data_IF_799389916817
#
_entry.id   IF_799389916817
#
_cell.length_a   1.000
_cell.length_b   1.000
_cell.length_c   1.000
_cell.angle_alpha   90.00
_cell.angle_beta   90.00
_cell.angle_gamma   90.00
#
_symmetry.space_group_name_H-M   'P 1'
#
loop_
_entity.id
_entity.type
_entity.pdbx_description
1 polymer ?
#
# COMPACT_ATOMS: atom_id res chain seq x y z
N UNK A 1 21.64 -2.03 3.43
CA UNK A 1 21.28 -0.80 4.66
C UNK A 1 19.49 -0.92 4.74
N UNK A 2 19.41 -1.42 6.28
CA UNK A 2 17.83 -1.23 6.73
C UNK A 2 17.07 -0.51 6.54
N UNK A 3 15.80 -0.38 5.86
CA UNK A 3 14.91 0.79 5.62
C UNK A 3 13.59 0.33 6.86
N UNK A 4 13.70 1.74 7.15
CA UNK A 4 12.65 1.84 8.03
C UNK A 4 11.24 1.95 7.84
N UNK A 5 10.09 1.65 7.89
CA UNK A 5 8.65 1.63 7.57
C UNK A 5 7.97 1.58 8.44
N UNK A 6 7.00 2.56 8.57
CA UNK A 6 5.47 2.43 8.91
C UNK A 6 4.42 2.84 7.74
N UNK A 7 3.97 1.65 7.99
CA UNK A 7 2.33 1.22 6.78
C UNK A 7 1.20 1.62 7.07
N UNK A 8 0.49 2.29 6.45
CA UNK A 8 -0.91 2.87 6.30
C UNK A 8 -1.54 1.75 5.38
N UNK A 9 -2.77 1.30 6.32
CA UNK A 9 -2.95 0.12 4.95
C UNK A 9 -4.53 0.02 5.24
N UNK A 10 -5.82 -0.53 4.40
CA UNK A 10 -7.00 -1.17 4.43
C UNK A 10 -6.88 -2.41 4.66
N UNK A 11 -6.05 -3.04 4.68
CA UNK A 11 -5.89 -4.50 5.15
C UNK A 11 -6.77 -5.86 4.14
N UNK A 12 -6.93 -5.63 2.75
CA UNK A 12 -7.62 -6.69 1.93
C UNK A 12 -6.05 -7.35 1.43
N UNK A 13 -6.29 -7.95 0.22
CA UNK A 13 -5.76 -9.46 0.21
C UNK A 13 -4.03 -8.82 -0.32
N UNK A 14 -4.18 -8.22 -1.24
CA UNK A 14 -3.05 -7.38 -1.38
C UNK A 14 -2.40 -6.34 -0.43
N UNK A 15 -3.03 -6.03 0.18
CA UNK A 15 -2.32 -5.46 1.77
C UNK A 15 -1.21 -6.47 2.66
N UNK A 16 -2.26 -7.39 2.45
CA UNK A 16 -1.58 -8.56 3.34
C UNK A 16 -0.60 -9.48 2.79
N UNK A 17 -1.07 -9.28 1.42
CA UNK A 17 0.47 -9.78 0.59
C UNK A 17 1.84 -9.03 0.81
N UNK A 18 1.71 -7.96 0.40
CA UNK A 18 2.55 -6.12 0.28
C UNK A 18 2.83 -6.33 1.89
N UNK A 19 2.45 -6.45 3.19
CA UNK A 19 2.69 -6.23 4.69
C UNK A 19 3.47 -7.55 4.60
N UNK A 20 3.32 -9.00 4.24
CA UNK A 20 4.05 -10.14 4.49
C UNK A 20 5.38 -10.29 3.88
N UNK A 21 5.27 -9.68 2.61
CA UNK A 21 6.65 -8.84 1.90
C UNK A 21 7.37 -8.01 3.18
N UNK A 22 7.03 -7.03 3.33
CA UNK A 22 7.84 -5.95 4.28
C UNK A 22 8.56 -7.09 5.26
N UNK A 23 7.76 -8.15 6.23
CA UNK A 23 7.90 -8.36 7.53
C UNK A 23 9.15 -9.77 6.96
N UNK A 24 9.08 -9.81 5.92
CA UNK A 24 9.92 -10.88 5.40
C UNK A 24 11.47 -10.47 4.89
N UNK A 25 11.21 -9.21 4.24
CA UNK A 25 12.15 -8.94 3.38
C UNK A 25 13.57 -8.20 4.46
N UNK A 26 14.64 -9.15 4.26
CA UNK A 26 15.72 -8.35 4.96
C UNK A 26 16.45 -7.35 5.30
N UNK A 27 15.63 -6.70 4.21
CA UNK A 27 16.44 -5.14 4.65
C UNK A 27 15.01 -3.83 4.87
N UNK A 28 14.06 -4.44 5.34
CA UNK A 28 13.12 -3.56 5.94
C UNK A 28 12.66 -4.10 7.27
N UNK A 29 12.69 -2.61 7.89
CA UNK A 29 12.37 -3.21 9.60
C UNK A 29 10.82 -2.32 9.23
N UNK A 30 9.65 -2.82 10.21
CA UNK A 30 8.71 -2.85 10.40
C UNK A 30 8.83 -1.86 11.60
N UNK A 31 8.18 -0.71 11.64
CA UNK A 31 8.24 0.15 12.86
C UNK A 31 6.78 0.22 13.64
N UNK A 32 5.90 0.09 12.75
CA UNK A 32 4.50 0.62 12.96
C UNK A 32 4.12 0.53 11.81
N UNK A 33 2.26 -0.18 11.93
CA UNK A 33 1.19 -0.62 10.84
C UNK A 33 0.01 0.13 11.41
N UNK A 34 -0.41 1.24 10.59
CA UNK A 34 -1.82 1.83 10.96
C UNK A 34 -3.00 1.61 9.99
N UNK A 35 -4.33 1.16 10.82
CA UNK A 35 -5.19 0.69 9.71
C UNK A 35 -6.06 1.88 9.21
N UNK A 36 -6.56 2.24 8.57
CA UNK A 36 -7.27 3.40 7.33
C UNK A 36 -8.78 1.95 6.93
N UNK A 37 -10.01 2.77 7.00
CA UNK A 37 -11.09 2.59 6.28
C UNK A 37 -11.00 2.29 4.73
N UNK A 38 -11.46 1.53 3.87
CA UNK A 38 -11.40 1.96 2.13
C UNK A 38 -11.83 0.74 1.78
N UNK A 39 -11.24 -0.53 1.19
CA UNK A 39 -12.21 -2.05 0.82
C UNK A 39 -13.22 -2.11 2.15
N UNK A 40 -12.66 -2.35 3.32
CA UNK A 40 -13.36 -2.70 4.13
C UNK A 40 -13.66 -1.90 5.10
N UNK A 41 -14.05 -2.07 6.26
CA UNK A 41 -14.38 -0.92 7.60
C UNK A 41 -12.62 -1.53 8.41
N UNK A 42 -12.23 0.05 8.77
CA UNK A 42 -10.81 0.13 9.47
C UNK A 42 -10.94 -1.22 10.60
N UNK A 43 -11.82 -1.45 11.03
CA UNK A 43 -11.85 -2.49 12.53
C UNK A 43 -11.68 -3.84 11.53
N UNK A 44 -12.32 -4.41 10.87
CA UNK A 44 -11.79 -5.51 9.30
C UNK A 44 -10.37 -5.47 9.18
N UNK A 45 -9.94 -4.32 8.73
CA UNK A 45 -8.03 -3.71 8.15
C UNK A 45 -7.65 -4.24 9.55
N UNK A 46 -8.04 -3.65 10.47
CA UNK A 46 -7.23 -3.54 11.90
C UNK A 46 -6.87 -4.99 12.08
N UNK A 47 -8.20 -6.00 12.23
CA UNK A 47 -7.86 -7.65 12.84
C UNK A 47 -7.61 -8.13 11.55
N UNK A 48 -7.14 -7.54 10.44
CA UNK A 48 -6.46 -8.26 9.14
C UNK A 48 -5.11 -8.34 9.04
N UNK A 49 -4.71 -6.95 9.74
CA UNK A 49 -3.31 -6.72 9.73
C UNK A 49 -2.61 -7.38 11.12
N UNK A 50 -3.46 -7.81 11.93
CA UNK A 50 -2.58 -8.58 13.07
C UNK A 50 -2.93 -9.90 12.83
N UNK A 51 -3.65 -10.45 12.25
CA UNK A 51 -3.73 -11.78 11.69
C UNK A 51 -2.35 -12.02 10.53
N UNK A 52 -2.45 -10.97 9.90
CA UNK A 52 -0.94 -11.32 8.62
C UNK A 52 -0.25 -11.13 10.20
N UNK A 53 0.44 -10.22 10.83
CA UNK A 53 1.62 -10.19 11.90
C UNK A 53 1.63 -11.62 12.18
N UNK A 54 0.80 -12.40 12.69
CA UNK A 54 1.16 -13.83 13.72
C UNK A 54 1.02 -14.83 12.67
N UNK A 55 0.61 -14.84 11.36
CA UNK A 55 0.92 -16.01 9.89
C UNK A 55 2.33 -15.20 9.22
N UNK A 56 2.64 -14.37 9.77
CA UNK A 56 4.45 -14.08 9.26
C UNK A 56 5.78 -14.82 10.56
N UNK A 57 4.84 -14.99 11.75
CA UNK A 57 5.70 -15.57 12.67
C UNK A 57 6.29 -14.39 13.81
N UNK A 58 5.69 -13.39 13.91
CA UNK A 58 5.89 -11.82 13.74
C UNK A 58 5.33 -11.03 14.82
N UNK A 59 4.53 -11.95 15.83
CA UNK A 59 3.38 -11.64 16.89
C UNK A 59 4.99 -11.72 18.18
N UNK A 60 6.28 -12.02 18.66
CA UNK A 60 6.96 -11.79 19.63
C UNK A 60 7.41 -10.60 19.08
N UNK A 61 7.33 -9.54 18.26
CA UNK A 61 8.62 -8.52 17.74
C UNK A 61 7.84 -7.14 18.49
N UNK A 62 6.50 -7.42 18.28
CA UNK A 62 5.91 -6.05 19.26
C UNK A 62 5.81 -5.29 18.36
N UNK A 63 5.93 -5.52 17.30
CA UNK A 63 4.92 -4.38 15.81
C UNK A 63 3.54 -3.78 16.17
N UNK A 64 3.86 -2.32 16.31
CA UNK A 64 2.55 -1.87 17.32
C UNK A 64 1.54 -1.73 15.95
N UNK A 65 -0.06 -2.13 16.00
CA UNK A 65 -1.19 -1.94 15.14
C UNK A 65 -1.63 -0.78 15.90
N UNK A 66 -2.17 0.48 14.84
CA UNK A 66 -2.52 1.49 15.35
C UNK A 66 -4.39 1.35 14.63
N UNK A 67 -5.81 1.70 14.99
CA UNK A 67 -6.38 1.98 14.43
C UNK A 67 -6.94 3.28 14.66
N UNK A 68 -6.87 3.98 12.90
CA UNK A 68 -7.57 5.15 12.97
C UNK A 68 -9.08 5.42 11.95
N UNK A 69 -8.81 5.82 11.03
CA UNK A 69 -9.91 6.25 10.39
C UNK A 69 -10.95 5.79 10.13
N UNK A 70 -12.76 5.57 10.60
CA UNK A 70 -13.35 4.73 10.27
C UNK A 70 -14.51 5.24 8.94
N UNK A 71 -14.26 6.29 8.02
CA UNK A 71 -14.79 7.13 7.32
C UNK A 71 -13.78 8.38 6.71
N UNK A 72 -13.80 8.48 5.31
CA UNK A 72 -13.44 9.97 4.89
C UNK A 72 -14.16 11.11 5.06
N UNK A 73 -12.56 12.26 5.52
CA UNK A 73 -12.60 13.36 5.91
C UNK A 73 -14.16 13.76 5.70
N UNK A 74 -15.23 13.56 4.68
CA UNK A 74 -16.14 14.34 4.72
C UNK A 74 -17.41 13.15 4.18
N UNK A 75 -17.27 12.11 4.22
CA UNK A 75 -17.81 10.66 4.65
C UNK A 75 -19.33 11.02 3.85
N UNK A 76 -18.89 11.88 2.25
CA UNK A 76 -19.96 11.36 1.44
C UNK A 76 -20.50 10.09 0.29
N UNK A 77 -21.58 9.60 0.49
CA UNK A 77 -21.62 8.17 0.04
C UNK A 77 -21.02 8.21 -1.63
N UNK A 78 -21.57 8.98 -2.10
CA UNK A 78 -20.54 8.82 -3.83
C UNK A 78 -19.14 8.53 -3.46
N UNK A 79 -18.52 8.65 -2.27
CA UNK A 79 -17.09 8.51 -2.40
C UNK A 79 -16.69 7.11 -1.59
N UNK A 80 -17.92 6.26 -1.35
CA UNK A 80 -17.55 5.15 -0.82
C UNK A 80 -16.94 4.09 -1.62
N UNK A 81 -16.08 3.20 -0.90
CA UNK A 81 -15.56 2.21 -2.05
C UNK A 81 -15.26 0.67 -1.21
N UNK A 82 -16.58 0.62 -0.30
CA UNK A 82 -16.53 -0.60 0.67
C UNK A 82 -17.55 -1.98 -0.93
N UNK A 83 -16.12 -3.10 -0.31
CA UNK A 83 -16.29 -3.89 -1.45
C UNK A 83 -16.29 -5.17 -1.04
N UNK A 84 -17.17 -6.12 -1.26
CA UNK A 84 -17.01 -8.03 -1.05
C UNK A 84 -16.03 -8.14 -2.19
N UNK A 85 -15.51 -7.89 -3.13
CA UNK A 85 -14.33 -8.00 -4.19
C UNK A 85 -13.15 -9.39 -3.82
N UNK A 86 -12.93 -9.29 -2.52
CA UNK A 86 -12.02 -10.20 -1.89
C UNK A 86 -12.84 -10.86 -0.94
N UNK A 87 -13.93 -10.87 -0.71
CA UNK A 87 -15.08 -11.69 0.22
C UNK A 87 -15.34 -10.49 1.02
N UNK A 88 -16.23 -10.55 2.28
CA UNK A 88 -16.84 -10.30 3.45
C UNK A 88 -15.39 -9.55 4.10
N UNK A 89 -14.73 -10.80 4.46
CA UNK A 89 -13.75 -10.07 5.51
C UNK A 89 -11.82 -9.29 5.31
N UNK A 90 -12.38 -9.38 3.26
CA UNK A 90 -11.70 -8.54 2.44
C UNK A 90 -10.13 -9.77 2.14
N UNK A 91 -10.27 -10.76 2.83
CA UNK A 91 -9.33 -11.76 2.60
C UNK A 91 -9.72 -12.94 2.82
N UNK A 92 -10.81 -12.99 1.74
CA UNK A 92 -10.85 -15.04 1.51
C UNK A 92 -12.50 -15.74 2.11
N UNK A 93 -12.78 -15.17 3.55
CA UNK A 93 -13.88 -15.24 4.32
C UNK A 93 -13.16 -16.97 4.93
N UNK A 94 -12.03 -17.39 5.31
CA UNK A 94 -12.06 -18.17 6.39
C UNK A 94 -11.66 -17.99 7.58
N UNK A 95 -11.97 -17.45 8.14
CA UNK A 95 -12.07 -16.76 9.94
C UNK A 95 -10.97 -18.15 10.68
N UNK A 96 -11.66 -19.41 10.10
CA UNK A 96 -11.28 -20.72 10.61
C UNK A 96 -10.12 -21.10 10.52
N UNK A 97 -9.24 -20.82 9.48
CA UNK A 97 -8.35 -21.33 8.99
C UNK A 97 -6.87 -20.63 9.68
N UNK A 98 -5.52 -21.30 9.29
CA UNK A 98 -4.90 -20.37 10.57
C UNK A 98 -3.87 -19.58 9.33
N UNK A 99 -4.28 -18.40 10.53
CA UNK A 99 -4.36 -18.32 12.12
C UNK A 99 -5.38 -17.71 12.43
N UNK A 100 -6.12 -18.96 12.79
CA UNK A 100 -7.82 -17.98 13.54
C UNK A 100 -7.78 -17.09 13.63
N UNK A 101 -8.65 -16.56 13.20
CA UNK A 101 -9.29 -15.26 13.86
C UNK A 101 -9.63 -15.34 14.80
N UNK A 102 -8.96 -14.13 15.96
CA UNK A 102 -9.28 -14.14 17.51
C UNK A 102 -10.05 -12.59 17.31
N UNK A 103 -10.83 -12.82 18.68
CA UNK A 103 -11.78 -11.55 19.16
C UNK A 103 -11.15 -10.59 19.66
N UNK A 104 -9.78 -10.91 19.78
CA UNK A 104 -8.22 -9.49 20.17
C UNK A 104 -7.70 -9.32 19.29
N UNK A 105 -8.33 -9.29 18.06
CA UNK A 105 -7.95 -9.08 16.73
C UNK A 105 -9.04 -7.89 16.49
N UNK A 106 -9.77 -7.59 16.84
CA UNK A 106 -11.05 -6.36 16.76
C UNK A 106 -10.81 -5.29 17.91
N UNK A 107 -10.55 -6.23 18.68
CA UNK A 107 -9.77 -5.24 20.27
C UNK A 107 -9.42 -4.25 20.27
N UNK A 108 -9.65 -3.16 20.35
CA UNK A 108 -8.77 -1.74 20.38
C UNK A 108 -8.60 -0.57 21.59
N UNK A 109 -7.82 -0.26 22.70
CA UNK A 109 -7.78 0.58 23.20
C UNK A 109 -6.72 1.74 23.23
N UNK A 110 -6.00 1.37 22.33
CA UNK A 110 -4.97 2.69 22.16
C UNK A 110 -5.47 4.22 21.21
N UNK A 111 -4.05 4.44 21.60
CA UNK A 111 -4.34 5.78 20.57
C UNK A 111 -5.15 5.76 19.21
N UNK A 112 -5.45 6.95 18.38
CA UNK A 112 -6.11 6.83 17.19
C UNK A 112 -4.52 6.96 15.93
N UNK A 113 -4.52 6.18 14.70
CA UNK A 113 -3.49 5.99 14.27
C UNK A 113 -3.38 6.99 14.42
N UNK A 114 -3.82 8.43 13.56
CA UNK A 114 -3.06 9.87 13.38
C UNK A 114 -2.02 10.40 14.11
N UNK A 115 -2.03 10.37 16.00
CA UNK A 115 -1.92 10.68 16.57
C UNK A 115 -0.35 9.56 16.87
N UNK A 116 -0.44 8.37 16.68
CA UNK A 116 0.59 7.15 16.71
C UNK A 116 1.53 7.62 15.46
N UNK A 117 0.99 8.02 14.14
CA UNK A 117 2.31 8.60 13.00
C UNK A 117 2.74 9.83 13.46
N UNK A 118 2.11 10.69 14.28
CA UNK A 118 2.60 12.19 14.56
C UNK A 118 4.50 11.40 15.97
N UNK A 119 3.51 10.56 16.42
CA UNK A 119 4.30 10.36 17.54
C UNK A 119 5.57 9.34 17.37
N UNK A 120 4.97 8.42 16.07
CA UNK A 120 6.02 7.26 15.37
C UNK A 120 7.24 8.08 15.00
N UNK A 121 7.05 8.91 14.20
CA UNK A 121 7.98 9.63 13.03
C UNK A 121 8.66 10.68 13.92
N UNK A 122 8.16 11.44 14.72
CA UNK A 122 9.20 12.09 15.91
C UNK A 122 10.08 11.10 16.84
N UNK A 123 10.43 10.03 17.00
CA UNK A 123 11.09 9.56 17.90
C UNK A 123 11.45 8.20 16.72
N UNK A 124 10.82 7.92 15.66
CA UNK A 124 11.94 7.46 14.48
C UNK A 124 12.23 8.26 13.26
N UNK A 125 13.41 9.03 13.49
CA UNK A 125 13.67 9.81 12.56
C UNK A 125 14.53 8.74 11.27
N UNK A 126 14.65 9.32 9.93
CA UNK A 126 14.72 8.46 8.58
C UNK A 126 14.07 7.51 7.95
N UNK A 127 12.48 7.31 8.30
CA UNK A 127 11.39 6.22 8.51
C UNK A 127 10.96 6.74 7.30
N UNK A 128 10.52 5.55 6.63
CA UNK A 128 9.62 6.19 5.25
C UNK A 128 8.60 5.65 5.67
N UNK A 129 7.21 6.77 5.36
CA UNK A 129 5.69 6.11 5.52
C UNK A 129 5.72 5.61 4.17
N UNK A 130 4.72 4.12 3.97
CA UNK A 130 3.91 4.02 3.02
C UNK A 130 2.81 4.20 3.14
N UNK A 131 1.87 4.66 2.13
CA UNK A 131 0.83 4.50 2.15
C UNK A 131 -0.28 3.30 1.03
N UNK A 132 -1.07 2.59 1.48
CA UNK A 132 -1.64 1.27 0.77
C UNK A 132 -2.99 1.19 0.33
N UNK A 133 -3.87 2.36 1.43
CA UNK A 133 -5.08 2.37 1.51
C UNK A 133 -5.71 4.11 1.28
N UNK A 134 -6.65 4.44 1.92
CA UNK A 134 -7.31 5.99 1.40
C UNK A 134 -6.33 7.12 2.26
N UNK A 135 -5.63 7.86 1.92
CA UNK A 135 -5.27 8.51 2.59
C UNK A 135 -5.01 9.32 4.23
N UNK A 136 -6.36 9.37 4.59
CA UNK A 136 -6.98 10.20 5.26
C UNK A 136 -6.58 10.22 6.36
N UNK A 137 -5.63 8.74 7.25
CA UNK A 137 -4.79 9.05 8.93
C UNK A 137 -4.10 9.82 8.44
N UNK A 138 -3.20 10.08 7.46
CA UNK A 138 -2.31 11.12 7.16
C UNK A 138 -2.67 12.37 6.97
N UNK A 139 -3.66 12.72 6.36
CA UNK A 139 -4.43 13.66 5.81
C UNK A 139 -4.94 14.79 7.50
N UNK A 140 -5.41 13.59 8.65
CA UNK A 140 -5.72 14.13 9.90
C UNK A 140 -4.65 14.35 10.57
N UNK A 141 -3.18 13.53 10.53
CA UNK A 141 -1.95 13.71 11.69
C UNK A 141 -1.85 15.45 10.62
N UNK A 142 -1.82 15.67 9.21
CA UNK A 142 -1.06 16.55 8.86
C UNK A 142 -2.36 18.32 9.37
N UNK A 143 -3.52 17.68 9.46
CA UNK A 143 -4.33 18.84 10.38
C UNK A 143 -4.38 18.80 11.78
N UNK A 144 -3.89 18.05 12.44
CA UNK A 144 -3.61 18.23 14.11
C UNK A 144 -2.18 18.44 14.24
N UNK A 145 -1.24 18.22 13.15
CA UNK A 145 0.33 18.94 13.47
C UNK A 145 0.97 19.01 12.19
N UNK A 146 1.33 20.52 11.93
CA UNK A 146 1.72 20.71 10.64
C UNK A 146 3.25 20.35 10.71
N UNK A 147 3.99 20.25 11.50
CA UNK A 147 4.91 19.65 11.49
C UNK A 147 5.62 18.27 10.99
N UNK A 148 4.68 17.59 10.88
CA UNK A 148 4.34 16.14 10.78
C UNK A 148 4.87 15.94 9.00
N UNK A 149 4.42 17.24 8.36
CA UNK A 149 4.58 16.98 6.87
C UNK A 149 6.51 16.84 6.39
N UNK A 150 6.75 17.14 7.42
CA UNK A 150 8.66 16.88 7.27
C UNK A 150 9.19 15.48 8.08
N UNK A 151 8.13 15.37 8.98
CA UNK A 151 9.29 14.00 9.85
C UNK A 151 9.19 12.91 8.70
N UNK A 152 8.89 11.98 8.05
CA UNK A 152 8.65 11.08 7.08
C UNK A 152 9.93 11.67 6.05
N UNK A 153 11.08 10.91 6.21
CA UNK A 153 12.05 10.75 5.17
C UNK A 153 11.68 10.75 3.59
N UNK A 154 10.72 10.17 3.37
CA UNK A 154 9.98 10.11 2.17
C UNK A 154 8.39 9.39 2.42
N UNK A 155 7.53 9.63 1.80
CA UNK A 155 6.15 9.16 1.44
C UNK A 155 6.13 8.34 0.05
N UNK A 156 5.61 7.34 0.41
CA UNK A 156 5.45 6.11 -0.92
C UNK A 156 3.97 5.56 -0.70
N UNK A 157 2.68 6.17 -1.91
CA UNK A 157 1.54 6.09 -2.39
C UNK A 157 1.33 4.99 -3.47
N UNK A 158 1.02 4.53 -3.05
CA UNK A 158 -0.27 3.82 -3.74
C UNK A 158 -1.19 4.06 -4.04
N UNK A 159 -1.57 4.71 -5.29
CA UNK A 159 -2.81 5.46 -5.99
C UNK A 159 -2.68 6.69 -7.18
N UNK A 160 -3.67 7.04 -7.11
CA UNK A 160 -3.52 8.13 -7.93
C UNK A 160 -3.24 8.35 -9.33
N UNK A 161 -3.31 9.06 -10.47
CA UNK A 161 -3.05 8.81 -11.63
C UNK A 161 -2.70 9.78 -12.56
N UNK A 162 -2.06 9.35 -13.63
CA UNK A 162 -1.40 10.97 -13.94
C UNK A 162 -1.95 11.35 -15.34
N UNK A 163 -2.16 10.20 -16.00
CA UNK A 163 -3.32 10.65 -17.68
C UNK A 163 -4.78 10.60 -17.48
N UNK A 164 -5.34 10.41 -15.78
CA UNK A 164 -6.86 10.15 -15.40
C UNK A 164 -7.03 8.59 -15.70
N UNK A 165 -6.81 7.99 -15.59
CA UNK A 165 -7.03 6.44 -16.18
C UNK A 165 -7.82 6.16 -14.58
N UNK A 166 -9.14 5.99 -14.75
CA UNK A 166 -9.60 5.43 -13.19
C UNK A 166 -9.56 3.92 -13.50
N UNK A 167 -9.94 3.79 -12.16
CA UNK A 167 -10.23 2.25 -11.87
C UNK A 167 -11.17 1.60 -10.84
N UNK A 168 -12.04 2.65 -10.20
CA UNK A 168 -13.25 2.29 -9.84
C UNK A 168 -14.73 2.06 -10.72
N UNK A 169 -15.43 2.79 -11.64
CA UNK A 169 -16.10 2.57 -12.51
C UNK A 169 -16.18 3.38 -14.20
N UNK A 170 -16.72 3.05 -14.69
CA UNK A 170 -17.11 3.80 -16.00
C UNK A 170 -17.60 5.89 -15.65
N UNK A 171 -17.99 5.65 -14.58
CA UNK A 171 -18.50 7.36 -13.82
C UNK A 171 -17.48 8.17 -13.05
N UNK A 172 -16.41 7.60 -12.86
CA UNK A 172 -15.20 8.33 -12.48
C UNK A 172 -13.73 8.13 -13.42
N UNK A 173 -13.01 9.27 -13.23
CA UNK A 173 -11.30 8.78 -13.72
C UNK A 173 -10.97 9.13 -12.38
N UNK A 174 -11.25 8.92 -11.15
CA UNK A 174 -10.24 8.80 -10.02
C UNK A 174 -9.64 7.46 -10.15
N UNK A 175 -8.80 7.27 -9.23
CA UNK A 175 -7.82 6.11 -8.66
C UNK A 175 -8.54 5.60 -7.76
N UNK A 176 -9.11 4.41 -7.08
CA UNK A 176 -9.24 4.00 -6.03
C UNK A 176 -9.36 4.02 -4.54
N UNK A 177 -7.55 4.38 -4.29
CA UNK A 177 -7.85 5.26 -3.07
C UNK A 177 -8.13 6.89 -2.75
N UNK A 178 -7.33 7.43 -4.06
CA UNK A 178 -7.92 9.12 -4.26
C UNK A 178 -9.83 9.25 -4.09
N UNK A 179 -10.32 8.11 -4.62
CA UNK A 179 -11.89 8.14 -4.69
C UNK A 179 -11.85 7.52 -3.45
N UNK A 180 -11.21 6.97 -2.30
CA UNK A 180 -11.87 6.22 -1.15
C UNK A 180 -12.14 8.16 -0.19
N UNK A 181 -10.90 9.18 -0.62
CA UNK A 181 -11.01 10.13 0.15
C UNK A 181 -10.39 11.15 -0.45
N UNK A 182 -11.02 11.79 -1.28
CA UNK A 182 -10.52 12.85 -2.56
C UNK A 182 -9.67 14.24 -1.77
N UNK A 183 -10.69 14.54 -0.39
CA UNK A 183 -10.26 15.56 0.45
C UNK A 183 -8.50 15.30 1.03
N UNK A 184 -8.62 14.04 1.58
CA UNK A 184 -6.87 13.59 2.21
C UNK A 184 -6.39 13.35 0.99
N UNK A 185 -6.46 12.83 -0.31
CA UNK A 185 -5.27 13.14 -1.45
C UNK A 185 -5.08 14.28 -2.11
N UNK A 186 -5.71 15.32 -1.61
CA UNK A 186 -5.34 16.89 -2.16
C UNK A 186 -4.89 17.75 -0.98
N UNK A 187 -5.22 17.10 0.11
CA UNK A 187 -4.30 17.69 1.71
C UNK A 187 -3.06 16.99 1.19
N UNK A 188 -2.95 16.23 1.91
CA UNK A 188 -1.58 15.27 1.87
C UNK A 188 -0.60 15.57 0.16
N UNK A 189 -1.21 15.91 -0.58
CA UNK A 189 -0.09 16.15 -2.05
C UNK A 189 0.21 17.45 -1.73
N UNK A 190 -0.54 18.54 -1.36
CA UNK A 190 -0.53 19.92 -1.18
C UNK A 190 0.52 20.39 0.18
N UNK A 191 0.25 19.60 1.49
CA UNK A 191 0.67 19.92 2.18
C UNK A 191 2.04 18.64 2.91
N UNK A 192 2.34 18.28 2.24
CA UNK A 192 3.62 17.44 2.96
C UNK A 192 5.11 18.05 2.40
N UNK A 193 5.92 18.21 2.98
CA UNK A 193 7.18 18.45 2.56
C UNK A 193 8.07 17.78 2.35
N UNK A 194 8.19 16.43 2.43
CA UNK A 194 9.23 15.35 2.65
C UNK A 194 9.12 14.70 0.99
N UNK A 195 9.95 14.19 0.14
CA UNK A 195 9.92 13.56 -1.38
C UNK A 195 8.65 12.48 -1.23
N UNK A 196 7.51 12.65 -2.00
CA UNK A 196 6.49 12.15 -2.80
C UNK A 196 6.91 11.00 -3.59
N UNK A 197 6.98 9.81 -3.97
CA UNK A 197 7.03 9.00 -4.75
C UNK A 197 5.63 8.46 -4.86
N UNK A 198 4.69 8.33 -5.65
CA UNK A 198 3.51 7.69 -6.57
C UNK A 198 3.91 6.75 -7.08
N UNK A 199 3.21 5.33 -6.90
CA UNK A 199 2.95 4.19 -7.70
C UNK A 199 1.49 4.82 -8.37
N UNK A 200 1.40 5.38 -9.33
CA UNK A 200 0.02 5.61 -10.32
C UNK A 200 -0.60 4.06 -10.85
N UNK A 201 -1.85 3.91 -11.02
CA UNK A 201 -2.86 2.88 -11.48
C UNK A 201 -2.34 3.01 -13.22
N UNK A 202 -1.86 3.59 -13.73
CA UNK A 202 -0.87 3.76 -15.43
C UNK A 202 0.30 2.72 -15.21
N UNK A 203 0.47 2.98 -14.06
CA UNK A 203 1.88 2.09 -14.44
C UNK A 203 1.22 0.42 -14.50
N UNK A 204 0.22 -0.07 -13.53
CA UNK A 204 -0.45 -1.55 -14.10
C UNK A 204 -0.58 -1.84 -15.16
N UNK A 205 -1.82 -0.12 -15.28
CA UNK A 205 -2.93 -0.68 -16.56
C UNK A 205 -2.30 -0.78 -17.70
N UNK A 206 -1.11 -0.48 -18.07
CA UNK A 206 -0.60 -0.18 -19.27
C UNK A 206 0.42 -1.68 -19.58
N UNK A 207 0.74 -2.07 -18.86
CA UNK A 207 1.88 -3.52 -18.77
C UNK A 207 1.05 -4.76 -18.32
N UNK A 208 0.16 -4.80 -17.75
CA UNK A 208 -0.97 -5.58 -17.02
C UNK A 208 -0.77 -7.15 -18.24
N UNK A 209 -1.31 -7.07 -19.75
CA UNK A 209 -1.05 -7.27 -20.42
C UNK A 209 0.06 -8.46 -20.37
N UNK A 210 1.25 -7.40 -20.75
CA UNK A 210 2.62 -7.78 -20.46
C UNK A 210 3.01 -8.64 -19.73
N UNK A 211 2.71 -8.24 -18.65
CA UNK A 211 2.88 -9.23 -16.53
C UNK A 211 2.43 -10.11 -16.74
N UNK A 212 1.05 -10.63 -17.20
CA UNK A 212 0.08 -11.51 -17.21
C UNK A 212 0.81 -12.49 -18.12
N UNK A 213 1.50 -12.32 -19.20
CA UNK A 213 2.00 -13.49 -20.07
C UNK A 213 3.12 -13.97 -19.46
N UNK A 214 3.89 -13.38 -18.83
CA UNK A 214 5.44 -13.29 -17.94
C UNK A 214 5.27 -13.71 -17.25
N UNK A 215 4.84 -13.34 -15.55
CA UNK A 215 4.95 -14.12 -14.70
C UNK A 215 3.85 -15.09 -14.29
N UNK A 216 4.04 -15.67 -13.48
CA UNK A 216 3.11 -16.85 -13.07
C UNK A 216 2.85 -16.25 -11.30
N UNK A 217 1.71 -15.42 -11.06
CA UNK A 217 1.44 -14.49 -9.85
C UNK A 217 0.71 -15.63 -8.73
N UNK A 218 0.66 -16.62 -9.50
CA UNK A 218 0.19 -17.96 -8.28
C UNK A 218 1.45 -18.69 -8.10
N UNK A 219 2.65 -18.88 -8.71
CA UNK A 219 3.57 -19.76 -8.32
C UNK A 219 4.06 -19.54 -6.95
N UNK A 220 4.92 -18.71 -6.33
CA UNK A 220 5.03 -18.12 -5.00
C UNK A 220 3.70 -18.69 -3.50
N UNK A 221 2.59 -19.26 -4.41
CA UNK A 221 1.42 -19.44 -3.06
C UNK A 221 1.93 -21.26 -3.18
N UNK A 222 2.19 -21.73 -4.18
CA UNK A 222 2.33 -23.16 -3.92
C UNK A 222 3.27 -23.69 -3.56
N UNK A 223 4.07 -23.60 -2.42
CA UNK A 223 4.87 -24.14 -1.42
C UNK A 223 4.26 -24.24 -0.54
N UNK A 224 4.78 -25.30 0.52
CA UNK A 224 4.27 -26.17 1.84
C UNK A 224 4.85 -25.79 2.90
N UNK A 225 4.18 -23.96 2.72
CA UNK A 225 4.79 -23.13 3.82
C UNK A 225 3.35 -22.75 4.76
N UNK A 226 3.43 -22.40 6.24
CA UNK A 226 2.18 -21.86 6.61
C UNK A 226 2.12 -20.65 6.28
N UNK A 227 2.74 -19.70 5.23
CA UNK A 227 2.72 -18.25 4.85
C UNK A 227 2.33 -18.62 3.27
N UNK A 228 2.87 -19.62 2.79
CA UNK A 228 2.27 -19.49 1.32
C UNK A 228 0.54 -20.02 1.51
N UNK A 229 0.33 -20.99 2.34
CA UNK A 229 -0.68 -21.45 2.54
C UNK A 229 -1.90 -20.04 2.75
N UNK A 230 -1.49 -19.16 3.85
CA UNK A 230 -2.32 -18.38 4.38
C UNK A 230 -2.71 -17.58 3.36
N UNK A 231 -1.25 -16.66 2.37
CA UNK A 231 -1.60 -16.15 1.75
C UNK A 231 -2.30 -16.43 0.16
N UNK A 232 -2.06 -17.77 0.08
CA UNK A 232 -3.33 -19.04 -0.67
C UNK A 232 -4.47 -18.60 -0.76
N UNK A 233 -5.09 -18.63 0.52
CA UNK A 233 -6.54 -18.17 0.98
C UNK A 233 -6.68 -16.97 0.81
N UNK A 234 -5.96 -16.01 1.52
CA UNK A 234 -6.43 -14.74 1.42
C UNK A 234 -6.20 -13.91 -0.28
N UNK A 235 -5.65 -14.61 -0.95
CA UNK A 235 -5.79 -14.14 -2.39
C UNK A 235 -7.27 -15.17 -3.04
N UNK A 236 -7.70 -15.86 -2.34
CA UNK A 236 -8.43 -17.14 -3.37
C UNK A 236 -9.38 -16.45 -4.01
N UNK A 237 -10.31 -15.64 -3.39
CA UNK A 237 -12.14 -14.60 -3.96
C UNK A 237 -11.05 -14.07 -5.10
N UNK A 238 -10.31 -13.04 -5.00
CA UNK A 238 -9.77 -12.35 -5.97
C UNK A 238 -9.27 -13.23 -7.08
N UNK A 239 -8.54 -14.39 -6.93
CA UNK A 239 -7.93 -15.02 -7.68
C UNK A 239 -8.81 -15.84 -8.69
N UNK A 240 -10.02 -16.07 -8.24
CA UNK A 240 -10.92 -16.33 -8.85
C UNK A 240 -12.05 -15.78 -9.70
N UNK A 241 -12.23 -14.49 -9.08
CA UNK A 241 -12.96 -13.38 -9.83
C UNK A 241 -12.05 -13.32 -10.77
N UNK A 242 -10.53 -12.69 -10.73
CA UNK A 242 -9.98 -12.55 -12.16
C UNK A 242 -9.78 -14.02 -13.16
N UNK A 243 -9.63 -15.10 -12.67
CA UNK A 243 -9.66 -15.81 -13.64
C UNK A 243 -11.04 -16.36 -14.17
N UNK A 244 -11.93 -16.01 -13.57
CA UNK A 244 -13.38 -15.97 -14.49
C UNK A 244 -13.60 -15.15 -15.55
N UNK A 245 -12.34 -13.90 -15.30
CA UNK A 245 -11.94 -12.69 -16.72
C UNK A 245 -11.27 -13.52 -17.40
N UNK A 246 -10.39 -14.11 -17.62
CA UNK A 246 -9.22 -14.61 -18.11
C UNK A 246 -7.99 -14.06 -17.80
N UNK A 247 -7.98 -13.76 -16.45
CA UNK A 247 -6.87 -12.88 -16.53
C UNK A 247 -5.84 -13.25 -15.02
N UNK A 248 -4.95 -13.30 -14.69
CA UNK A 248 -4.85 -13.58 -13.54
C UNK A 248 -4.73 -12.25 -12.38
N UNK A 249 -4.82 -12.70 -11.29
CA UNK A 249 -4.50 -11.82 -10.07
C UNK A 249 -3.38 -11.38 -9.66
N UNK A 250 -2.82 -10.39 -10.29
CA UNK A 250 -1.42 -9.56 -9.97
C UNK A 250 -1.16 -8.62 -8.87
N UNK A 251 0.23 -8.19 -8.86
CA UNK A 251 0.67 -7.45 -8.08
C UNK A 251 0.06 -6.05 -8.06
N UNK A 252 0.30 -5.50 -7.07
CA UNK A 252 -0.93 -4.17 -6.91
C UNK A 252 -0.30 -3.47 -5.99
N UNK A 253 -0.49 -3.22 -4.87
CA UNK A 253 0.10 -2.59 -2.75
C UNK A 253 1.65 -3.23 -2.53
N UNK A 254 1.93 -4.40 -2.98
CA UNK A 254 2.93 -5.37 -2.95
C UNK A 254 4.81 -4.42 -3.79
N UNK A 255 4.17 -3.78 -4.98
CA UNK A 255 5.05 -2.80 -5.88
C UNK A 255 5.40 -1.38 -5.11
N UNK A 256 4.50 -1.28 -4.45
CA UNK A 256 4.67 0.38 -3.50
C UNK A 256 5.57 -0.04 -1.95
N UNK A 257 5.64 -0.85 -1.72
CA UNK A 257 5.97 -1.76 -0.62
C UNK A 257 7.56 -2.26 -1.01
N UNK A 258 7.78 -3.00 -2.10
CA UNK A 258 8.97 -3.15 -3.02
C UNK A 258 9.45 -1.84 -3.35
N UNK A 259 8.65 -0.66 -3.62
CA UNK A 259 9.52 0.41 -4.01
C UNK A 259 9.75 1.48 -3.16
N UNK A 260 9.40 1.32 -1.54
CA UNK A 260 10.08 1.56 -0.32
C UNK A 260 10.82 1.08 0.17
N UNK A 261 11.61 -0.30 -0.14
CA UNK A 261 12.47 -0.93 0.35
C UNK A 261 13.58 -0.53 -0.42
N UNK A 262 13.39 -1.05 -1.98
CA UNK A 262 14.66 -0.41 -2.66
C UNK A 262 13.76 0.18 -4.17
N UNK A 263 13.48 1.72 -4.09
CA UNK A 263 13.20 2.12 -5.67
C UNK A 263 13.76 2.21 -6.65
N UNK A 264 15.42 1.80 -6.80
CA UNK A 264 16.10 1.80 -7.60
C UNK A 264 16.06 0.73 -8.44
N UNK A 265 15.91 -0.57 -7.79
CA UNK A 265 15.57 -1.84 -8.55
C UNK A 265 14.64 -1.63 -9.25
N UNK A 266 13.27 -1.18 -7.91
CA UNK A 266 11.89 -1.61 -8.43
C UNK A 266 11.53 -0.28 -9.78
N UNK A 267 11.83 1.10 -9.47
CA UNK A 267 11.27 1.75 -10.61
C UNK A 267 12.26 2.21 -11.65
N UNK A 268 11.59 1.38 -12.52
CA UNK A 268 12.21 1.20 -13.97
C UNK A 268 12.34 2.43 -14.50
N UNK A 269 11.62 3.00 -14.34
CA UNK A 269 11.42 4.55 -15.30
C UNK A 269 10.48 5.11 -14.27
N UNK A 270 10.45 6.25 -14.30
CA UNK A 270 9.38 7.57 -13.45
C UNK A 270 9.33 9.05 -14.28
N UNK A 271 8.90 9.59 -13.83
CA UNK A 271 8.16 11.45 -14.13
C UNK A 271 8.35 11.75 -12.90
N UNK A 272 9.10 13.30 -13.02
CA UNK A 272 9.02 13.81 -11.85
C UNK A 272 7.40 14.66 -13.03
N UNK A 273 6.23 15.31 -12.02
CA UNK A 273 5.08 16.35 -12.66
C UNK A 273 4.64 17.28 -11.17
N UNK A 274 4.12 18.23 -11.75
CA UNK A 274 3.37 19.35 -10.83
C UNK A 274 2.04 18.80 -11.32
N UNK A 275 1.54 18.45 -9.66
CA UNK A 275 0.46 17.92 -9.43
C UNK A 275 -0.78 18.93 -8.38
N UNK A 276 -2.31 18.34 -8.70
CA UNK A 276 -3.32 18.56 -7.71
C UNK A 276 -4.07 17.65 -7.84
N UNK A 277 -5.06 17.78 -6.95
CA UNK A 277 -6.03 17.06 -6.76
C UNK A 277 -7.74 17.05 -7.44
N UNK A 278 -8.37 17.10 -8.47
CA UNK A 278 -9.81 17.64 -8.52
C UNK A 278 -10.84 17.54 -7.72
N UNK A 279 -11.71 18.36 -6.80
CA UNK A 279 -12.73 17.80 -5.83
C UNK A 279 -14.08 17.90 -6.47
N UNK A 280 -14.74 18.76 -7.21
CA UNK A 280 -15.32 19.80 -8.07
C UNK A 280 -15.94 19.13 -9.22
N UNK A 281 -15.72 18.22 -9.79
CA UNK A 281 -15.85 17.95 -10.87
C UNK A 281 -16.49 16.38 -10.85
N UNK A 282 -17.55 16.33 -11.87
CA UNK A 282 -18.94 15.81 -11.57
C UNK A 282 -18.37 13.96 -11.79
N UNK A 283 -17.23 13.93 -12.74
CA UNK A 283 -16.93 12.56 -13.04
C UNK A 283 -15.13 13.17 -12.72
N UNK A 284 -14.63 13.78 -12.51
CA UNK A 284 -13.13 13.91 -12.18
C UNK A 284 -12.89 13.96 -10.67
N UNK A 285 -13.77 14.02 -9.47
CA UNK A 285 -13.22 14.46 -8.79
C UNK A 285 -12.58 12.93 -7.94
N UNK A 286 -11.62 13.38 -7.74
CA UNK A 286 -10.62 12.44 -7.11
C UNK A 286 -9.27 11.90 -8.25
N UNK A 287 -9.09 12.67 -9.39
CA UNK A 287 -8.51 12.59 -10.29
C UNK A 287 -7.38 13.40 -9.84
N UNK A 288 -6.32 12.75 -10.18
CA UNK A 288 -4.97 14.10 -10.34
C UNK A 288 -5.17 14.92 -11.78
N UNK A 289 -4.69 16.14 -11.31
CA UNK A 289 -4.45 16.95 -12.12
C UNK A 289 -3.25 17.26 -12.34
N UNK A 290 -2.66 17.16 -13.64
CA UNK A 290 -1.12 17.55 -14.20
C UNK A 290 -0.80 18.83 -14.77
N UNK A 291 -0.06 19.31 -14.47
CA UNK A 291 0.56 20.76 -15.14
C UNK A 291 1.50 20.40 -16.68
N UNK A 292 0.70 19.70 -17.20
CA UNK A 292 1.67 19.44 -18.67
C UNK A 292 2.85 20.82 -19.26
N UNK A 293 2.09 21.68 -19.22
CA UNK A 293 2.92 23.43 -19.91
C UNK A 293 4.18 23.14 -19.34
N UNK A 294 4.60 23.09 -18.04
CA UNK A 294 6.05 23.43 -17.48
C UNK A 294 6.81 21.78 -18.38
N UNK A 295 6.44 20.90 -18.73
CA UNK A 295 6.91 19.92 -19.61
C UNK A 295 7.73 21.64 -21.00
N UNK A 296 6.78 21.91 -21.52
CA UNK A 296 7.02 22.62 -22.79
C UNK A 296 7.83 23.80 -22.60
N UNK A 297 7.78 24.75 -21.43
CA UNK A 297 8.21 25.85 -21.38
C UNK A 297 9.34 25.88 -19.80
N UNK A 298 10.60 25.90 -20.35
CA UNK A 298 11.41 25.38 -19.18
C UNK A 298 11.79 27.14 -18.21
N UNK A 299 10.96 27.73 -18.53
CA UNK A 299 11.61 29.04 -18.44
C UNK A 299 10.94 29.93 -17.67
N UNK A 300 9.57 29.78 -17.13
CA UNK A 300 9.13 31.04 -16.74
C UNK A 300 9.17 31.13 -15.27
N UNK A 301 9.29 32.23 -14.87
CA UNK A 301 9.46 33.00 -13.08
C UNK A 301 7.83 32.27 -13.08
N UNK A 302 7.55 31.52 -11.93
CA UNK A 302 5.84 30.92 -11.62
C UNK A 302 5.49 32.20 -10.36
N UNK A 303 4.91 32.76 -10.20
CA UNK A 303 3.90 33.04 -8.97
C UNK A 303 4.05 31.55 -8.00
N UNK A 304 4.05 32.04 -6.75
CA UNK A 304 3.95 30.41 -6.27
C UNK A 304 2.68 30.17 -6.53
N UNK A 305 2.99 29.01 -7.42
CA UNK A 305 1.96 28.01 -7.14
C UNK A 305 1.59 26.64 -5.88
N UNK A 306 -0.19 26.63 -5.57
CA UNK A 306 -0.21 25.60 -4.50
C UNK A 306 0.15 23.91 -5.08
N UNK A 307 0.68 23.88 -6.60
CA UNK A 307 0.97 22.52 -7.10
C UNK A 307 2.38 21.81 -6.96
N UNK A 308 2.85 21.03 -6.32
CA UNK A 308 3.97 20.19 -5.65
C UNK A 308 4.18 19.33 -6.87
N UNK A 309 5.78 19.45 -7.27
CA UNK A 309 6.37 18.33 -8.13
C UNK A 309 6.14 16.84 -7.00
N UNK A 310 5.77 15.89 -7.83
CA UNK A 310 5.91 14.70 -7.04
C UNK A 310 6.46 13.55 -8.46
N UNK A 311 7.16 12.55 -8.13
CA UNK A 311 7.78 11.42 -8.75
C UNK A 311 6.56 10.74 -8.63
N UNK A 312 6.33 10.49 -9.83
CA UNK A 312 5.49 9.16 -10.52
C UNK A 312 6.60 7.87 -11.01
N UNK A 313 6.02 6.61 -10.41
CA UNK A 313 7.00 5.25 -11.14
C UNK A 313 5.79 4.73 -12.03
N UNK A 314 6.53 5.19 -13.24
CA UNK A 314 5.62 4.81 -14.32
C UNK A 314 6.18 3.31 -15.45
N UNK A 315 6.98 2.75 -14.84
CA UNK A 315 7.00 1.20 -15.02
C UNK A 315 7.88 0.58 -13.53
N UNK A 316 7.34 -0.48 -13.69
CA UNK A 316 8.40 -1.31 -12.40
C UNK A 316 8.90 -2.74 -12.49
N UNK A 317 9.72 -3.12 -11.74
CA UNK A 317 10.36 -4.78 -11.88
C UNK A 317 9.84 -5.37 -11.67
N UNK A 318 8.45 -6.15 -12.11
CA UNK A 318 7.78 -7.15 -11.51
C UNK A 318 8.37 -8.37 -11.17
N UNK A 319 9.64 -8.72 -11.88
CA UNK A 319 10.14 -10.11 -11.34
C UNK A 319 11.14 -10.41 -10.26
N UNK A 320 11.61 -8.78 -9.75
CA UNK A 320 12.64 -8.67 -8.75
C UNK A 320 11.15 -8.81 -7.81
N UNK A 321 9.70 -8.36 -7.58
CA UNK A 321 8.94 -8.67 -6.87
C UNK A 321 8.41 -9.90 -6.53
N UNK A 322 8.32 -10.53 -7.94
CA UNK A 322 7.76 -11.81 -7.83
C UNK A 322 9.16 -12.53 -6.75
N UNK A 323 10.31 -12.69 -7.38
CA UNK A 323 11.39 -13.33 -6.92
C UNK A 323 11.33 -12.99 -5.05
N UNK A 324 11.33 -11.63 -4.42
CA UNK A 324 11.19 -11.61 -3.59
C UNK A 324 9.91 -12.19 -2.64
N UNK A 325 8.43 -12.08 -3.40
CA UNK A 325 7.81 -13.31 -2.89
C UNK A 325 7.38 -14.54 -2.82
N UNK A 326 8.31 -14.95 -3.91
CA UNK A 326 8.82 -16.40 -3.74
C UNK A 326 9.66 -16.87 -2.17
N UNK A 327 10.87 -15.84 -2.28
CA UNK A 327 12.03 -16.11 -1.19
C UNK A 327 11.50 -15.49 0.06
N UNK A 328 9.60 -14.84 0.14
CA UNK A 328 9.26 -14.77 1.04
C UNK A 328 8.36 -15.84 2.09
N UNK A 329 7.78 -16.73 0.96
CA UNK A 329 7.09 -17.88 1.24
C UNK A 329 8.23 -18.91 1.36
N UNK A 330 8.93 -19.24 0.58
CA UNK A 330 10.02 -20.01 0.62
C UNK A 330 10.64 -20.39 2.05
N UNK A 331 11.14 -18.84 2.61
CA UNK A 331 11.85 -19.38 4.01
C UNK A 331 11.68 -20.19 5.29
N UNK A 332 11.98 -21.17 4.98
CA UNK A 332 12.00 -22.91 5.82
C UNK A 332 12.60 -22.02 7.04
N UNK A 333 11.93 -21.92 8.57
CA UNK A 333 11.85 -21.98 9.55
C UNK A 333 13.31 -22.69 10.31
N UNK A 334 13.67 -23.97 9.24
CA UNK A 334 14.14 -25.04 9.18
C UNK A 334 15.48 -24.97 8.82
N UNK A 335 16.58 -24.17 7.96
CA UNK A 335 17.47 -23.72 7.11
C UNK A 335 18.69 -23.42 8.24
N UNK A 336 18.26 -22.85 9.85
CA UNK A 336 19.41 -22.88 10.89
C UNK A 336 20.21 -23.72 11.15
N UNK A 337 19.36 -25.17 10.74
CA UNK A 337 20.07 -26.67 11.42
C UNK A 337 21.13 -26.87 9.99
N UNK A 338 20.64 -26.71 8.88
CA UNK A 338 21.52 -27.26 7.61
C UNK A 338 22.41 -26.56 7.77
N UNK A 339 22.72 -25.53 7.42
CA UNK A 339 23.68 -24.56 7.12
C UNK A 339 25.02 -24.31 7.93
N UNK A 340 24.91 -25.21 9.45
CA UNK A 340 25.76 -25.50 10.06
C UNK A 340 26.46 -26.95 9.94
N UNK A 341 26.02 -27.89 9.14
CA UNK A 341 26.31 -28.73 9.00
C UNK A 341 27.54 -28.92 7.60
N UNK A 342 27.21 -28.17 6.55
CA UNK A 342 28.14 -27.56 5.29
C UNK A 342 29.10 -26.40 5.19
N UNK A 343 29.14 -25.88 6.55
CA UNK A 343 30.84 -24.87 7.02
C UNK A 343 31.92 -25.85 7.44
N UNK A 344 31.35 -26.76 7.62
CA UNK A 344 32.10 -27.86 8.22
C UNK A 344 32.95 -28.78 7.31
N UNK A 345 33.70 -28.51 6.46
CA UNK A 345 35.10 -29.25 5.58
C UNK A 345 35.48 -28.44 4.96
#
# INVERSE_FOLDING_TARGET
>A
MTVKLVIDSDGVSDDIRAISLALQHPNAEVIAITSVHGCVTVDQAYANIKRTIRANGKENENIPVYKGAHKSILSLPKDETVSDFFGVDGIGDQPKEFPEVLEDDFKYSGKHAALALIETFQQNPNTTLVTIGPLTNIAIALQLDESFAKLPSRLIIMGGNYYAVGNVDGGSSAEYNFHGDPEAASIVLRRMRCPITIVPWEAFHFESELHDKSVDFSAHLKYETELAGYLGRVTSIGRAKCEQNGRQYSYCDEIAIATAIDENRIAKESKELYVDVELTGSKTRGQVVVDWLEQLWKNQEKEESDHRRVKFVTSYNVEIVDSWMHSANFRLKELSIIIKIYLVF
#
